data_IF_020575982584
#
_entry.id   IF_020575982584
#
_cell.length_a   1.000
_cell.length_b   1.000
_cell.length_c   1.000
_cell.angle_alpha   90.00
_cell.angle_beta   90.00
_cell.angle_gamma   90.00
#
_symmetry.space_group_name_H-M   'P 1'
#
loop_
_entity.id
_entity.type
_entity.pdbx_description
1 polymer ?
#
# COMPACT_ATOMS: atom_id res chain seq x y z
N UNK A 1 4.10 8.21 -22.15
CA UNK A 1 4.81 7.29 -23.18
C UNK A 1 5.75 6.94 -21.64
N UNK A 2 5.16 6.27 -21.11
CA UNK A 2 6.25 5.50 -20.16
C UNK A 2 6.44 3.48 -20.29
N UNK A 3 5.45 3.31 -20.92
CA UNK A 3 5.76 1.89 -21.19
C UNK A 3 6.66 1.49 -22.10
N UNK A 4 7.78 2.43 -22.45
CA UNK A 4 8.60 1.90 -23.37
C UNK A 4 9.86 2.44 -22.95
N UNK A 5 10.23 2.85 -21.59
CA UNK A 5 11.34 3.41 -21.20
C UNK A 5 11.70 2.22 -19.57
N UNK A 6 12.66 1.17 -19.39
CA UNK A 6 13.20 0.17 -18.77
C UNK A 6 13.28 0.71 -17.50
N UNK A 7 12.22 1.63 -16.90
CA UNK A 7 12.24 1.97 -15.53
C UNK A 7 11.48 1.01 -14.61
N UNK A 8 10.34 0.42 -15.72
CA UNK A 8 9.87 -0.60 -15.04
C UNK A 8 10.36 -1.43 -14.00
N UNK A 9 11.28 -2.02 -14.48
CA UNK A 9 11.83 -3.11 -13.64
C UNK A 9 12.97 -2.09 -12.69
N UNK A 10 12.85 -0.88 -12.32
CA UNK A 10 13.20 -0.04 -11.04
C UNK A 10 12.22 0.23 -10.23
N UNK A 11 10.74 0.37 -10.89
CA UNK A 11 10.17 1.15 -9.66
C UNK A 11 8.85 -0.18 -9.30
N UNK A 12 9.04 -1.35 -10.27
CA UNK A 12 8.14 -2.56 -9.74
C UNK A 12 9.06 -4.03 -9.75
N UNK A 13 8.67 -4.79 -8.14
CA UNK A 13 9.69 -5.62 -8.16
C UNK A 13 9.85 -6.57 -9.26
N UNK A 14 9.15 -6.35 -10.33
CA UNK A 14 9.52 -7.36 -11.91
C UNK A 14 10.92 -7.88 -11.86
N UNK A 15 11.36 -6.91 -11.44
CA UNK A 15 12.94 -8.26 -12.30
C UNK A 15 13.50 -9.10 -11.12
N UNK A 16 12.72 -8.91 -9.70
CA UNK A 16 13.26 -10.03 -8.69
C UNK A 16 12.35 -11.07 -8.88
N UNK A 17 10.73 -10.82 -9.00
CA UNK A 17 10.14 -11.68 -9.20
C UNK A 17 10.37 -13.00 -9.75
N UNK A 18 11.04 -12.70 -11.35
CA UNK A 18 11.33 -13.91 -12.09
C UNK A 18 12.24 -15.03 -11.54
N UNK A 19 13.26 -14.79 -10.60
CA UNK A 19 14.22 -15.37 -9.82
C UNK A 19 14.00 -15.99 -8.90
N UNK A 20 12.46 -15.76 -8.06
CA UNK A 20 12.17 -16.09 -6.48
C UNK A 20 11.94 -17.57 -6.55
N UNK A 21 12.93 -18.32 -5.36
CA UNK A 21 13.32 -19.66 -4.88
C UNK A 21 11.63 -19.91 -4.96
N UNK A 22 11.39 -21.46 -5.70
CA UNK A 22 10.04 -21.23 -5.58
C UNK A 22 9.22 -22.41 -4.98
N UNK A 23 10.60 -23.24 -4.23
CA UNK A 23 10.58 -24.41 -3.70
C UNK A 23 11.27 -24.39 -1.98
N UNK A 24 11.05 -25.17 -0.71
CA UNK A 24 11.43 -25.25 0.11
C UNK A 24 10.99 -26.72 0.56
N UNK A 25 11.91 -27.15 1.65
CA UNK A 25 11.61 -28.23 2.25
C UNK A 25 10.09 -28.70 3.30
N UNK A 26 10.18 -27.18 3.98
CA UNK A 26 8.83 -26.88 4.40
C UNK A 26 8.39 -25.26 5.03
N UNK A 27 7.24 -24.99 5.32
CA UNK A 27 7.05 -23.73 5.35
C UNK A 27 7.97 -22.88 6.51
N UNK A 28 8.35 -23.71 7.37
CA UNK A 28 9.40 -23.22 8.58
C UNK A 28 10.77 -22.67 7.42
N UNK A 29 10.78 -23.60 6.91
CA UNK A 29 12.15 -23.51 5.88
C UNK A 29 11.86 -21.94 4.41
N UNK A 30 10.90 -22.12 4.49
CA UNK A 30 9.66 -21.06 3.44
C UNK A 30 9.88 -19.45 4.38
N UNK A 31 9.60 -19.69 5.58
CA UNK A 31 9.85 -18.56 6.71
C UNK A 31 11.10 -18.28 6.61
N UNK A 32 12.43 -18.96 7.08
CA UNK A 32 13.55 -18.61 7.07
C UNK A 32 14.48 -17.90 6.05
N UNK A 33 14.05 -18.40 5.21
CA UNK A 33 14.36 -18.30 3.67
C UNK A 33 14.10 -16.81 3.59
N UNK A 34 12.35 -16.15 3.91
CA UNK A 34 12.09 -15.29 3.60
C UNK A 34 12.22 -14.04 4.77
N UNK A 35 12.72 -14.18 5.56
CA UNK A 35 13.51 -13.21 7.16
C UNK A 35 14.73 -12.84 6.58
N UNK A 36 15.76 -13.79 5.69
CA UNK A 36 16.98 -13.05 4.72
C UNK A 36 16.85 -11.90 4.30
N UNK A 37 15.43 -11.86 3.35
CA UNK A 37 15.14 -11.18 2.35
C UNK A 37 14.87 -9.47 2.98
N UNK A 38 15.35 -8.43 2.56
CA UNK A 38 15.36 -7.20 2.29
C UNK A 38 13.73 -6.52 2.58
N UNK A 39 12.93 -7.27 1.51
CA UNK A 39 11.59 -7.33 1.65
C UNK A 39 10.76 -7.33 2.87
N UNK A 40 10.67 -8.30 3.45
CA UNK A 40 10.65 -8.70 5.08
C UNK A 40 11.33 -8.27 6.05
N UNK A 41 12.50 -7.57 6.01
CA UNK A 41 13.10 -7.30 7.40
C UNK A 41 12.15 -6.62 8.28
N UNK A 42 11.32 -5.66 8.01
CA UNK A 42 10.28 -4.63 8.76
C UNK A 42 9.16 -5.19 8.85
N UNK A 43 8.83 -6.49 8.43
CA UNK A 43 7.74 -7.16 8.69
C UNK A 43 7.58 -7.95 10.24
N UNK A 44 6.20 -7.50 10.56
CA UNK A 44 5.75 -7.86 12.26
C UNK A 44 6.47 -9.50 11.74
N UNK A 45 6.86 -10.78 13.00
CA UNK A 45 7.40 -12.06 12.64
C UNK A 45 6.22 -12.99 12.19
N UNK A 46 4.78 -12.63 13.29
CA UNK A 46 3.79 -13.33 12.53
C UNK A 46 2.93 -13.41 11.44
N UNK A 47 3.60 -12.16 10.80
CA UNK A 47 3.11 -12.14 9.48
C UNK A 47 3.65 -12.54 8.45
N UNK A 48 5.00 -12.67 9.23
CA UNK A 48 6.42 -13.27 7.96
C UNK A 48 5.62 -14.94 7.96
N UNK A 49 5.64 -15.81 9.07
CA UNK A 49 5.10 -16.75 9.57
C UNK A 49 3.90 -17.12 8.86
N UNK A 50 3.05 -16.75 8.99
CA UNK A 50 1.77 -16.67 8.21
C UNK A 50 1.79 -16.72 6.52
N UNK A 51 2.87 -15.25 5.87
CA UNK A 51 2.77 -15.27 5.08
C UNK A 51 3.68 -16.58 4.27
N UNK A 52 4.75 -17.30 4.88
CA UNK A 52 5.04 -18.68 4.79
C UNK A 52 4.05 -19.61 4.64
N UNK A 53 3.23 -19.67 5.55
CA UNK A 53 2.14 -20.88 5.35
C UNK A 53 1.27 -20.79 4.18
N UNK A 54 0.33 -19.34 4.23
CA UNK A 54 -0.50 -18.89 3.23
C UNK A 54 -0.20 -19.20 2.03
N UNK A 55 1.30 -18.62 1.15
CA UNK A 55 2.06 -18.33 0.19
C UNK A 55 2.60 -19.21 -0.01
N UNK A 56 2.77 -20.90 0.60
CA UNK A 56 2.87 -21.82 -0.16
C UNK A 56 1.89 -22.98 -0.34
N UNK A 57 1.76 -23.86 -0.68
CA UNK A 57 1.30 -24.99 -1.21
C UNK A 57 2.17 -26.31 -1.09
N UNK A 58 1.56 -27.52 -0.88
CA UNK A 58 1.95 -28.87 -0.94
C UNK A 58 2.44 -29.26 -2.23
N UNK A 59 3.83 -29.71 -2.44
CA UNK A 59 5.05 -30.11 -3.52
C UNK A 59 5.39 -31.59 -2.83
N UNK A 60 5.74 -32.04 -3.73
CA UNK A 60 6.67 -33.49 -4.45
C UNK A 60 7.86 -33.08 -3.19
N UNK A 61 7.92 -33.66 -2.24
CA UNK A 61 9.20 -33.10 -1.32
C UNK A 61 9.29 -31.84 -0.72
N UNK A 62 8.25 -31.42 -0.25
CA UNK A 62 8.03 -30.41 0.74
C UNK A 62 6.70 -29.36 0.49
N UNK A 63 7.31 -27.71 0.09
CA UNK A 63 6.27 -26.71 -0.27
C UNK A 63 7.12 -26.11 -1.39
N UNK A 64 5.83 -25.70 -2.39
CA UNK A 64 6.15 -24.48 -3.55
C UNK A 64 5.37 -23.17 -3.18
N UNK A 65 5.64 -21.80 -3.77
CA UNK A 65 4.98 -21.16 -4.10
C UNK A 65 3.52 -21.43 -4.49
N UNK A 66 2.80 -20.64 -3.77
CA UNK A 66 1.65 -20.57 -3.98
C UNK A 66 0.38 -20.01 -4.99
N UNK A 67 1.72 -18.80 -5.91
CA UNK A 67 1.49 -17.70 -6.99
C UNK A 67 2.43 -17.91 -7.96
N UNK A 68 1.93 -18.28 -9.07
CA UNK A 68 3.62 -18.12 -10.43
C UNK A 68 3.81 -16.86 -10.26
N UNK A 69 4.93 -16.84 -9.91
CA UNK A 69 5.69 -15.55 -9.90
C UNK A 69 6.12 -14.96 -11.79
N UNK A 70 5.88 -15.81 -12.37
CA UNK A 70 5.38 -15.10 -13.96
C UNK A 70 4.11 -14.87 -14.26
N UNK A 71 3.24 -14.87 -13.58
CA UNK A 71 1.54 -14.22 -13.28
C UNK A 71 1.90 -12.78 -12.50
N UNK A 72 2.77 -13.15 -11.47
CA UNK A 72 3.32 -11.39 -10.35
C UNK A 72 3.84 -10.93 -11.47
N UNK A 73 4.78 -10.98 -12.40
CA UNK A 73 5.68 -10.58 -13.10
C UNK A 73 4.74 -9.52 -14.04
N UNK A 74 3.54 -10.23 -14.57
CA UNK A 74 2.75 -9.91 -16.07
C UNK A 74 1.50 -8.69 -14.95
N UNK A 75 1.40 -8.98 -14.04
CA UNK A 75 0.33 -7.89 -12.90
C UNK A 75 1.31 -6.65 -13.05
N UNK A 76 2.86 -6.41 -12.69
CA UNK A 76 3.17 -5.42 -12.27
C UNK A 76 3.65 -4.54 -13.55
N UNK A 77 3.43 -5.31 -14.45
CA UNK A 77 3.68 -4.80 -15.85
C UNK A 77 1.98 -4.26 -16.53
N UNK A 78 1.16 -4.57 -16.14
CA UNK A 78 -0.08 -3.95 -16.16
C UNK A 78 -0.54 -3.28 -16.13
N UNK A 79 -0.33 -2.38 -14.61
CA UNK A 79 -0.75 -1.81 -13.46
C UNK A 79 -1.28 0.02 -14.31
N UNK A 80 -2.40 0.33 -14.49
CA UNK A 80 -2.97 1.32 -15.43
C UNK A 80 -2.01 2.38 -14.66
N UNK A 81 -1.77 3.52 -15.31
CA UNK A 81 -1.11 4.74 -15.10
C UNK A 81 -2.17 6.05 -14.76
N UNK A 82 -3.35 5.45 -15.18
CA UNK A 82 -4.56 6.71 -15.16
C UNK A 82 -5.29 6.39 -13.91
N UNK A 83 -5.76 5.62 -13.07
CA UNK A 83 -6.63 5.16 -11.82
C UNK A 83 -6.80 7.00 -11.19
N UNK A 84 -5.79 7.52 -10.97
CA UNK A 84 -5.87 8.83 -10.80
C UNK A 84 -7.60 9.84 -11.34
N UNK A 85 -7.92 9.42 -12.56
CA UNK A 85 -8.67 10.05 -13.41
C UNK A 85 -9.84 9.03 -12.76
N UNK A 86 -9.99 8.05 -12.31
CA UNK A 86 -10.99 7.73 -11.81
C UNK A 86 -11.72 8.14 -10.41
N UNK A 87 -11.25 8.79 -9.71
CA UNK A 87 -11.00 8.84 -8.02
C UNK A 87 -12.43 9.70 -8.43
N UNK A 88 -12.57 10.97 -9.03
CA UNK A 88 -13.96 11.59 -8.77
C UNK A 88 -15.13 10.88 -9.47
N UNK A 89 -15.50 9.76 -10.12
CA UNK A 89 -16.11 8.44 -10.05
C UNK A 89 -16.74 8.02 -9.68
N UNK A 90 -15.96 7.68 -7.94
CA UNK A 90 -16.39 7.01 -6.74
C UNK A 90 -17.72 7.61 -6.65
N UNK A 91 -18.71 6.83 -6.41
CA UNK A 91 -20.20 7.19 -5.85
C UNK A 91 -20.79 6.81 -4.79
N UNK A 92 -19.31 6.18 -3.89
CA UNK A 92 -19.31 5.43 -2.90
C UNK A 92 -18.31 6.38 -1.43
N UNK A 93 -18.67 6.13 -0.21
CA UNK A 93 -17.35 7.11 0.46
C UNK A 93 -16.14 6.31 0.01
N UNK A 94 -14.87 6.44 0.31
CA UNK A 94 -13.41 5.86 0.37
C UNK A 94 -12.76 6.56 1.04
N UNK A 95 -11.56 5.79 1.81
CA UNK A 95 -10.73 6.11 2.56
C UNK A 95 -9.03 5.60 2.26
N UNK A 96 -8.54 6.10 2.67
CA UNK A 96 -7.24 5.80 2.16
C UNK A 96 -5.95 5.75 3.46
N UNK A 97 -5.82 4.80 3.41
CA UNK A 97 -4.54 4.35 4.50
C UNK A 97 -3.04 4.00 4.29
N UNK A 98 -2.36 4.91 4.64
CA UNK A 98 -0.88 5.00 4.24
C UNK A 98 0.13 5.02 5.36
N UNK A 99 1.05 4.68 4.56
CA UNK A 99 2.54 4.46 6.13
C UNK A 99 3.34 5.79 5.48
N UNK A 100 3.30 6.25 6.48
CA UNK A 100 4.09 7.61 6.68
C UNK A 100 5.85 7.76 6.38
N UNK A 101 6.32 6.35 6.30
CA UNK A 101 7.36 5.93 5.66
C UNK A 101 7.48 5.69 3.82
N UNK A 102 6.11 5.37 3.53
CA UNK A 102 5.98 4.73 1.93
C UNK A 102 6.77 5.98 1.34
N UNK A 103 7.80 5.59 0.25
CA UNK A 103 8.65 6.39 -0.42
C UNK A 103 7.72 6.33 -1.95
N UNK A 104 6.64 5.78 -1.87
CA UNK A 104 5.11 5.66 -3.45
C UNK A 104 4.55 6.76 -3.17
N UNK A 105 4.17 7.02 -1.48
CA UNK A 105 3.30 8.36 -1.34
C UNK A 105 4.34 9.78 -1.05
N UNK A 106 5.08 9.47 -0.61
CA UNK A 106 6.05 10.34 -1.35
C UNK A 106 6.68 11.17 -2.22
N UNK A 107 6.89 10.03 -3.21
CA UNK A 107 6.85 10.38 -4.28
C UNK A 107 5.45 10.67 -5.15
N UNK A 108 4.33 10.32 -5.30
CA UNK A 108 2.94 10.45 -5.63
C UNK A 108 2.49 11.52 -5.33
N UNK A 109 2.66 11.51 -3.82
CA UNK A 109 1.97 12.93 -2.88
C UNK A 109 0.60 12.44 -2.74
N UNK A 110 -0.05 13.34 -1.58
CA UNK A 110 -1.05 13.28 -1.07
C UNK A 110 -2.50 13.88 -1.94
N UNK A 111 -1.92 14.87 -2.62
CA UNK A 111 -2.72 16.21 -2.56
C UNK A 111 -4.38 15.78 -3.70
N UNK A 112 -4.05 14.55 -4.41
CA UNK A 112 -5.20 14.19 -5.04
C UNK A 112 -5.93 12.96 -4.04
N UNK A 113 -5.30 12.51 -3.51
CA UNK A 113 -5.63 11.64 -2.39
C UNK A 113 -6.70 12.13 -1.27
N UNK A 114 -6.70 13.33 -0.78
CA UNK A 114 -6.52 14.03 0.16
C UNK A 114 -7.93 15.12 -0.48
N UNK A 115 -8.29 15.40 -1.28
CA UNK A 115 -9.31 15.85 -2.48
C UNK A 115 -10.33 15.17 -2.62
N UNK A 116 -10.62 13.08 -2.24
CA UNK A 116 -11.10 12.64 -3.05
C UNK A 116 -11.56 11.68 -1.77
N UNK A 117 -10.69 11.40 -0.84
CA UNK A 117 -10.60 10.37 0.34
C UNK A 117 -10.28 10.94 1.63
N UNK A 118 -10.97 10.38 2.63
CA UNK A 118 -10.54 10.50 4.17
C UNK A 118 -9.27 9.35 4.39
N UNK A 119 -7.84 10.54 4.67
CA UNK A 119 -6.70 10.26 4.60
C UNK A 119 -6.07 9.60 5.87
N UNK A 120 -6.52 8.63 6.41
CA UNK A 120 -5.55 8.28 7.79
C UNK A 120 -4.06 8.16 7.55
N UNK A 121 -2.69 7.89 8.02
CA UNK A 121 -1.52 7.78 8.09
C UNK A 121 -0.82 6.63 9.07
N UNK A 122 -0.68 5.84 9.24
CA UNK A 122 0.08 4.57 10.05
C UNK A 122 1.51 5.07 9.95
N UNK A 123 2.31 4.81 11.29
CA UNK A 123 3.71 4.66 11.14
C UNK A 123 4.08 3.23 10.00
N UNK A 124 5.12 3.37 9.45
CA UNK A 124 5.76 2.13 8.52
C UNK A 124 5.91 2.69 6.88
N UNK A 125 6.46 1.33 6.32
CA UNK A 125 7.04 1.44 4.87
C UNK A 125 5.50 1.59 3.61
N UNK A 126 5.97 1.24 2.47
CA UNK A 126 4.67 0.56 1.32
C UNK A 126 4.06 -0.50 2.74
N UNK A 127 4.68 -1.57 2.99
CA UNK A 127 4.23 -2.62 3.68
C UNK A 127 3.34 -2.72 5.11
N UNK A 128 3.30 -1.17 5.44
CA UNK A 128 3.06 -1.06 6.69
C UNK A 128 1.95 -1.63 7.14
N UNK A 129 0.68 -2.48 6.94
CA UNK A 129 0.08 -3.46 7.38
C UNK A 129 0.67 -4.59 7.71
N UNK A 130 1.27 -5.37 6.90
CA UNK A 130 2.54 -6.38 7.47
C UNK A 130 3.57 -5.66 8.46
N UNK A 131 3.94 -4.51 8.35
CA UNK A 131 5.01 -4.30 9.99
C UNK A 131 3.92 -4.01 11.20
N UNK A 132 2.95 -3.22 10.89
CA UNK A 132 2.22 -3.16 11.94
C UNK A 132 1.14 -3.40 11.59
N UNK A 133 0.40 -4.57 11.85
CA UNK A 133 -0.57 -5.54 11.86
C UNK A 133 -1.44 -4.93 12.71
N UNK A 134 -1.43 -4.74 13.51
CA UNK A 134 -2.65 -3.97 15.01
C UNK A 134 -2.79 -2.16 14.84
N UNK A 135 -1.79 -1.72 14.45
CA UNK A 135 -1.85 -0.07 13.95
C UNK A 135 -3.18 -0.16 12.52
N UNK A 136 -2.58 -0.78 11.65
CA UNK A 136 -3.01 -1.60 10.23
C UNK A 136 -4.73 -1.01 10.75
N UNK A 137 -5.03 -2.70 11.28
CA UNK A 137 -5.70 -2.47 11.75
C UNK A 137 -6.91 -1.47 12.40
N UNK A 138 -6.65 -1.37 13.39
CA UNK A 138 -7.14 0.46 14.16
C UNK A 138 -7.67 1.11 13.21
N UNK A 139 -6.54 1.64 12.32
CA UNK A 139 -6.44 2.56 10.98
C UNK A 139 -7.92 2.22 10.15
N UNK A 140 -7.87 1.01 9.94
CA UNK A 140 -9.31 0.74 8.89
C UNK A 140 -10.63 0.56 9.83
N UNK A 141 -10.31 0.35 10.95
CA UNK A 141 -11.55 0.12 11.82
C UNK A 141 -12.15 2.10 11.82
N UNK A 142 -11.55 2.70 12.24
CA UNK A 142 -11.28 3.86 12.74
C UNK A 142 -12.20 4.80 11.54
N UNK A 143 -11.17 4.23 10.43
CA UNK A 143 -11.66 4.68 9.27
C UNK A 143 -12.99 4.57 8.28
N UNK A 144 -13.59 3.34 8.63
CA UNK A 144 -14.82 2.93 8.37
C UNK A 144 -15.78 3.16 9.39
N UNK A 145 -15.28 3.81 10.62
CA UNK A 145 -16.19 4.45 11.60
C UNK A 145 -16.90 5.99 11.01
N UNK A 146 -15.77 6.72 10.61
CA UNK A 146 -15.37 7.90 9.91
C UNK A 146 -16.66 8.11 8.67
N UNK A 147 -16.31 6.88 7.51
CA UNK A 147 -17.15 7.03 6.68
C UNK A 147 -18.93 6.79 6.59
N UNK A 148 -18.40 5.50 7.64
CA UNK A 148 -20.07 5.54 7.59
C UNK A 148 -20.59 6.57 8.62
N UNK A 149 -20.25 7.35 9.70
CA UNK A 149 -20.82 7.84 10.64
C UNK A 149 -21.56 9.57 9.77
N UNK A 150 -20.55 9.35 8.84
CA UNK A 150 -19.94 11.34 8.07
C UNK A 150 -20.70 11.20 6.96
N UNK A 151 -20.17 9.83 5.95
CA UNK A 151 -20.27 9.58 4.52
C UNK A 151 -19.22 10.47 3.79
N UNK A 152 -19.42 10.86 2.48
CA UNK A 152 -18.19 11.47 1.75
C UNK A 152 -18.21 12.82 2.04
N UNK A 153 -17.35 13.27 3.33
CA UNK A 153 -17.63 14.59 3.96
C UNK A 153 -15.97 14.84 3.61
N UNK A 154 -15.54 15.02 2.03
CA UNK A 154 -13.84 15.91 2.19
C UNK A 154 -14.56 17.27 2.49
N UNK A 155 -13.92 17.47 3.68
CA UNK A 155 -13.92 18.65 4.67
C UNK A 155 -13.56 19.80 3.18
N UNK A 156 -13.53 20.67 2.56
CA UNK A 156 -13.06 21.56 2.21
C UNK A 156 -12.43 22.69 3.06
N UNK A 157 -11.34 22.48 2.90
CA UNK A 157 -10.46 23.71 3.72
C UNK A 157 -10.80 25.12 3.89
N UNK A 158 -11.48 25.39 5.21
CA UNK A 158 -12.44 26.36 5.13
C UNK A 158 -11.01 27.73 4.86
N UNK A 159 -11.45 28.83 3.62
CA UNK A 159 -10.75 29.73 3.40
C UNK A 159 -9.94 30.36 4.35
N UNK A 160 -8.82 30.82 4.94
CA UNK A 160 -8.46 31.37 5.81
C UNK A 160 -9.28 32.84 5.65
N UNK A 161 -9.99 33.13 6.74
CA UNK A 161 -10.84 34.39 6.98
C UNK A 161 -10.36 35.82 6.49
N UNK A 162 -11.02 36.09 6.03
CA UNK A 162 -10.64 37.87 5.42
C UNK A 162 -10.28 38.69 6.79
N UNK A 163 -9.31 39.20 7.12
CA UNK A 163 -8.99 39.74 8.33
C UNK A 163 -9.52 41.43 7.38
N UNK A 164 -10.55 41.65 8.18
CA UNK A 164 -11.43 42.89 8.05
C UNK A 164 -10.49 43.65 9.08
N UNK A 165 -10.77 45.18 7.64
CA UNK A 165 -9.42 45.93 7.92
C UNK A 165 -10.31 46.83 9.78
N UNK A 166 -8.53 47.52 10.48
CA UNK A 166 -9.07 48.19 11.31
C UNK A 166 -8.96 49.72 11.07
N UNK A 167 -9.69 50.38 9.94
CA UNK A 167 -9.85 51.87 10.06
C UNK A 167 -9.89 52.36 11.26
N UNK A 168 -8.52 52.81 11.74
CA UNK A 168 -8.95 54.19 12.71
C UNK A 168 -8.66 55.46 12.08
N UNK A 169 -9.77 56.52 11.54
CA UNK A 169 -9.69 58.10 11.16
C UNK A 169 -8.85 58.80 13.02
N UNK A 170 -8.19 59.97 12.09
CA UNK A 170 -7.69 61.14 12.62
C UNK A 170 -8.68 62.13 12.19
#
# INVERSE_FOLDING_TARGET
>A
MVKRFGMADRVTPAGITRERRREWPTHEAARDYSLTRRAFRRLDPDCVRDYARAGTMAAHGGVRLAFDPDVEYRIYRSIPHDLAAYAPRLRVPGGFVGGRGSEEVHRVGLRLTRRHFCVEMVDGGHLFPLEHPQAAAGAIKGLWTELRDHGHVVQMAVPAGRVRGRGTGR
#
